data_IF_264927375724
#
_entry.id   IF_264927375724
#
_cell.length_a   1.000
_cell.length_b   1.000
_cell.length_c   1.000
_cell.angle_alpha   90.00
_cell.angle_beta   90.00
_cell.angle_gamma   90.00
#
_symmetry.space_group_name_H-M   'P 1'
#
loop_
_entity.id
_entity.type
_entity.pdbx_description
1 polymer ?
#
# COMPACT_ATOMS: atom_id res chain seq x y z
N UNK A 1 -46.92 48.06 9.08
CA UNK A 1 -45.89 49.19 8.93
C UNK A 1 -45.63 50.33 9.14
N UNK A 2 -44.44 50.60 10.01
CA UNK A 2 -44.30 51.53 10.96
C UNK A 2 -43.30 52.62 9.99
N UNK A 3 -44.20 53.80 9.72
CA UNK A 3 -43.40 54.77 8.89
C UNK A 3 -42.34 55.09 9.60
N UNK A 4 -41.21 55.13 9.37
CA UNK A 4 -40.05 55.38 10.17
C UNK A 4 -39.52 56.60 9.66
N UNK A 5 -39.52 58.05 10.06
CA UNK A 5 -39.38 59.31 9.77
C UNK A 5 -38.01 59.39 8.81
N UNK A 6 -37.83 59.97 7.80
CA UNK A 6 -37.06 59.91 6.82
C UNK A 6 -35.93 59.90 7.22
N UNK A 7 -35.78 61.16 8.09
CA UNK A 7 -34.22 61.31 8.86
C UNK A 7 -34.25 60.21 9.69
N UNK A 8 -34.33 59.60 10.32
CA UNK A 8 -34.43 58.52 11.45
C UNK A 8 -33.61 57.35 10.68
N UNK A 9 -34.06 56.84 9.77
CA UNK A 9 -34.14 56.02 8.67
C UNK A 9 -32.47 55.95 7.68
N UNK A 10 -32.12 57.50 7.47
CA UNK A 10 -31.00 57.98 6.92
C UNK A 10 -30.32 58.33 7.98
N UNK A 11 -30.12 58.08 9.41
CA UNK A 11 -29.62 58.16 10.26
C UNK A 11 -28.63 56.81 10.69
N UNK A 12 -30.19 55.90 10.48
CA UNK A 12 -29.71 54.38 11.02
C UNK A 12 -29.28 53.98 9.43
N UNK A 13 -29.46 54.35 8.38
CA UNK A 13 -28.55 53.85 7.11
C UNK A 13 -26.97 54.20 7.12
N UNK A 14 -26.77 55.53 7.51
CA UNK A 14 -25.59 56.38 7.96
C UNK A 14 -24.68 55.31 9.12
N UNK A 15 -25.68 55.05 10.28
CA UNK A 15 -24.73 54.54 10.96
C UNK A 15 -24.50 52.77 10.65
N UNK A 16 -25.45 52.00 9.82
CA UNK A 16 -25.24 50.71 9.63
C UNK A 16 -24.11 50.75 8.37
N UNK A 17 -23.93 51.89 7.35
CA UNK A 17 -23.27 52.25 6.61
C UNK A 17 -21.48 52.14 7.12
N UNK A 18 -21.06 53.00 8.35
CA UNK A 18 -20.20 53.54 9.25
C UNK A 18 -20.04 52.33 9.84
N UNK A 19 -21.05 51.36 10.47
CA UNK A 19 -20.66 50.38 10.98
C UNK A 19 -20.25 48.79 10.31
N UNK A 20 -20.71 48.86 8.88
CA UNK A 20 -20.58 48.19 8.14
C UNK A 20 -18.67 48.24 7.52
N UNK A 21 -18.22 49.77 7.47
CA UNK A 21 -17.20 50.49 6.68
C UNK A 21 -16.43 50.08 8.18
N UNK A 22 -16.42 50.06 9.72
CA UNK A 22 -15.80 49.88 10.24
C UNK A 22 -15.19 48.55 10.58
N UNK A 23 -16.30 47.32 10.13
CA UNK A 23 -15.84 46.33 10.39
C UNK A 23 -15.02 45.72 9.07
N UNK A 24 -14.85 46.61 7.99
CA UNK A 24 -14.06 46.00 6.85
C UNK A 24 -12.87 46.35 6.88
N UNK A 25 -12.52 46.78 7.67
CA UNK A 25 -10.63 47.07 7.84
C UNK A 25 -10.39 46.29 9.63
N UNK A 26 -10.65 44.69 8.88
CA UNK A 26 -9.92 43.98 9.51
C UNK A 26 -8.27 43.90 8.68
N UNK A 27 -7.66 44.64 9.46
CA UNK A 27 -6.35 44.62 9.12
C UNK A 27 -6.00 42.90 9.12
N UNK A 28 -6.11 41.65 8.29
CA UNK A 28 -5.67 40.77 8.54
C UNK A 28 -3.99 40.78 9.24
N UNK A 29 -4.32 40.52 10.52
CA UNK A 29 -2.67 40.44 11.27
C UNK A 29 -1.91 39.98 10.55
N UNK A 30 -0.74 40.29 10.28
CA UNK A 30 0.48 39.27 9.92
C UNK A 30 0.67 38.47 10.75
N UNK A 31 0.41 36.86 10.45
CA UNK A 31 0.03 36.22 11.73
C UNK A 31 0.84 34.57 10.94
N UNK A 32 1.79 33.99 11.47
CA UNK A 32 2.64 33.40 11.39
C UNK A 32 2.20 31.96 12.31
N UNK A 33 1.74 31.02 11.96
CA UNK A 33 1.29 29.76 12.90
C UNK A 33 2.42 28.91 12.72
N UNK A 34 2.27 28.08 14.22
CA UNK A 34 3.27 27.18 14.58
C UNK A 34 2.01 26.13 14.72
N UNK A 35 2.64 24.86 14.17
CA UNK A 35 1.42 23.67 14.30
C UNK A 35 1.82 22.53 15.07
N UNK A 36 1.89 22.91 16.66
CA UNK A 36 2.72 21.36 17.47
C UNK A 36 2.12 19.78 17.28
N UNK A 37 0.81 19.90 16.66
CA UNK A 37 0.11 18.55 16.52
C UNK A 37 0.87 17.25 15.99
N UNK A 38 2.32 17.55 15.16
CA UNK A 38 3.20 16.76 14.75
C UNK A 38 4.65 16.61 15.83
N UNK A 39 4.63 17.16 16.68
CA UNK A 39 5.25 17.27 17.67
C UNK A 39 5.51 16.02 19.38
N UNK A 40 3.74 15.82 18.90
CA UNK A 40 3.13 15.24 20.24
C UNK A 40 2.80 13.83 19.64
N UNK A 41 2.03 12.71 20.81
CA UNK A 41 1.20 11.24 20.52
C UNK A 41 -0.26 11.86 20.50
N UNK A 42 -0.64 12.81 21.01
CA UNK A 42 -2.28 13.38 21.15
C UNK A 42 -2.11 14.76 21.35
N UNK A 43 -3.36 15.04 21.17
CA UNK A 43 -3.73 16.62 21.42
C UNK A 43 -3.32 16.79 22.62
N UNK A 44 -3.38 16.24 23.95
CA UNK A 44 -3.30 16.94 25.00
C UNK A 44 -1.38 16.54 24.64
N UNK A 45 -0.91 16.17 23.85
CA UNK A 45 0.99 16.26 24.28
C UNK A 45 1.03 17.66 24.07
N UNK A 46 0.22 18.84 23.42
CA UNK A 46 0.38 19.58 22.88
C UNK A 46 -0.22 20.83 22.61
N UNK A 47 -1.32 20.73 23.45
CA UNK A 47 -2.32 21.81 23.64
C UNK A 47 -1.84 22.75 24.74
N UNK A 48 -2.01 23.66 24.93
CA UNK A 48 -1.58 24.70 26.35
C UNK A 48 -0.17 24.27 26.75
N UNK A 49 0.47 24.01 25.72
CA UNK A 49 1.68 24.56 25.92
C UNK A 49 2.57 25.20 25.46
N UNK A 50 3.79 25.76 26.60
CA UNK A 50 4.84 26.79 27.00
C UNK A 50 5.51 27.05 25.74
N UNK A 51 5.73 27.69 25.19
CA UNK A 51 7.09 27.67 23.96
C UNK A 51 7.79 28.80 24.87
N UNK A 52 9.39 29.03 24.59
CA UNK A 52 10.51 29.80 24.88
C UNK A 52 11.11 29.98 23.40
N UNK A 53 11.07 31.40 22.52
CA UNK A 53 11.11 31.56 21.50
C UNK A 53 12.27 33.19 21.48
N UNK A 54 13.39 32.65 21.04
CA UNK A 54 14.44 33.55 20.79
C UNK A 54 14.85 34.09 19.16
N UNK A 55 14.69 35.55 19.42
CA UNK A 55 14.93 35.76 17.81
C UNK A 55 16.40 35.72 17.84
N UNK A 56 17.10 34.94 17.02
CA UNK A 56 18.56 34.69 16.78
C UNK A 56 19.30 35.34 15.93
N UNK A 57 18.82 35.77 14.37
CA UNK A 57 19.37 36.80 13.72
C UNK A 57 18.13 37.52 12.88
N UNK A 58 18.82 38.57 12.72
CA UNK A 58 17.65 39.35 11.53
C UNK A 58 17.71 38.84 10.61
N UNK A 59 17.91 38.07 9.66
CA UNK A 59 18.51 37.53 8.38
C UNK A 59 17.32 35.86 8.73
N UNK A 60 17.37 36.08 7.09
CA UNK A 60 16.86 34.50 7.03
C UNK A 60 17.75 33.37 6.70
N UNK A 61 18.03 32.87 7.45
CA UNK A 61 19.10 31.72 7.50
C UNK A 61 18.34 30.54 6.38
N UNK A 62 19.99 29.87 5.82
CA UNK A 62 19.37 28.77 5.00
C UNK A 62 19.01 27.45 5.40
N UNK A 63 18.41 26.52 5.54
CA UNK A 63 18.29 24.87 6.15
C UNK A 63 19.62 24.87 7.06
N UNK A 64 20.45 24.59 6.07
CA UNK A 64 21.85 23.91 7.18
C UNK A 64 22.47 24.60 8.16
N UNK A 65 22.39 26.41 7.64
CA UNK A 65 22.65 27.18 9.11
C UNK A 65 21.58 26.95 10.24
N UNK A 66 20.42 26.86 9.72
CA UNK A 66 19.35 26.95 11.16
C UNK A 66 19.46 25.22 11.48
N UNK A 67 19.78 24.49 11.46
CA UNK A 67 20.10 23.04 11.66
C UNK A 67 21.20 23.12 12.21
N UNK A 68 22.45 23.86 11.76
CA UNK A 68 23.69 23.63 12.69
C UNK A 68 23.58 25.09 14.23
N UNK A 69 22.57 25.81 13.72
CA UNK A 69 22.28 27.01 14.69
C UNK A 69 21.23 26.08 16.00
N UNK A 70 20.81 24.94 15.73
CA UNK A 70 19.87 24.24 16.47
C UNK A 70 20.28 23.08 17.64
N UNK A 71 21.84 22.40 16.72
CA UNK A 71 22.94 21.59 17.21
C UNK A 71 23.33 22.63 18.57
N UNK A 72 23.79 23.81 18.00
CA UNK A 72 24.80 24.56 18.68
C UNK A 72 24.34 24.97 19.99
N UNK A 73 22.64 25.16 20.12
CA UNK A 73 21.93 26.11 20.98
C UNK A 73 21.55 24.79 21.85
N UNK A 74 21.14 23.94 21.48
CA UNK A 74 20.07 22.62 22.19
C UNK A 74 20.54 22.65 23.61
N UNK A 75 22.03 22.32 23.50
CA UNK A 75 22.22 21.88 25.50
C UNK A 75 22.98 22.71 26.18
N UNK A 76 22.17 24.20 26.05
CA UNK A 76 23.05 25.32 26.29
C UNK A 76 21.66 25.51 27.60
N UNK A 77 21.94 26.04 28.48
CA UNK A 77 20.89 26.41 29.46
C UNK A 77 20.43 27.82 29.30
N UNK A 78 18.59 27.75 29.16
CA UNK A 78 17.68 29.08 28.73
C UNK A 78 18.74 30.40 28.90
N UNK A 79 18.81 30.57 30.58
CA UNK A 79 19.54 31.73 30.84
C UNK A 79 20.77 31.90 30.11
N UNK A 80 21.67 31.07 29.66
CA UNK A 80 22.70 31.29 28.75
C UNK A 80 22.95 32.22 27.18
N UNK A 81 21.53 31.78 27.15
CA UNK A 81 21.27 32.81 25.34
C UNK A 81 20.83 34.31 25.61
N UNK A 82 21.73 34.56 25.51
CA UNK A 82 21.49 36.40 25.63
C UNK A 82 20.66 37.19 24.25
N UNK A 83 19.74 36.22 23.74
CA UNK A 83 19.40 36.86 22.78
C UNK A 83 17.81 37.56 23.47
N UNK A 84 16.60 37.78 22.61
CA UNK A 84 15.63 38.48 23.05
C UNK A 84 14.81 37.55 22.77
N UNK A 85 14.27 37.17 23.83
CA UNK A 85 13.27 36.22 24.10
C UNK A 85 11.68 36.41 24.78
N UNK A 86 11.01 35.67 24.29
CA UNK A 86 9.56 35.97 24.58
C UNK A 86 9.06 34.72 24.75
N UNK A 87 7.75 34.58 25.60
CA UNK A 87 6.94 33.42 26.54
C UNK A 87 5.83 33.28 25.56
N UNK A 88 5.59 32.43 25.00
CA UNK A 88 3.89 31.54 23.92
C UNK A 88 3.40 31.01 24.64
N UNK A 89 2.17 30.76 24.34
CA UNK A 89 1.46 28.88 24.68
C UNK A 89 0.27 28.77 23.26
N UNK A 90 0.40 27.66 23.17
CA UNK A 90 -0.31 27.08 21.80
C UNK A 90 -1.85 27.04 22.55
N UNK A 91 -2.85 27.15 21.89
CA UNK A 91 -4.08 26.79 22.59
C UNK A 91 -4.69 25.36 21.99
N UNK A 92 -5.88 25.38 22.63
CA UNK A 92 -6.41 24.25 22.75
C UNK A 92 -6.58 23.06 21.47
N UNK A 93 -5.80 23.98 20.71
CA UNK A 93 -5.98 22.81 19.08
C UNK A 93 -4.39 22.84 19.12
N UNK A 94 -3.73 22.70 19.69
CA UNK A 94 -2.18 22.69 19.31
C UNK A 94 -1.32 24.02 18.15
N UNK A 95 -1.99 24.70 18.12
CA UNK A 95 -1.42 26.01 17.69
C UNK A 95 -0.96 26.74 18.40
N UNK A 96 0.15 27.68 17.69
CA UNK A 96 0.63 29.08 18.34
C UNK A 96 0.08 29.84 17.31
N UNK A 97 -0.30 31.25 16.89
CA UNK A 97 -0.81 32.14 16.38
C UNK A 97 0.28 33.88 16.85
N UNK A 98 1.05 33.57 16.19
CA UNK A 98 1.45 34.95 16.58
C UNK A 98 2.06 35.97 15.53
N UNK A 99 2.67 37.46 15.23
CA UNK A 99 2.77 37.99 14.61
C UNK A 99 4.54 38.35 14.54
N UNK A 100 5.54 37.71 13.82
CA UNK A 100 6.78 37.56 14.51
C UNK A 100 7.17 38.92 12.97
N UNK A 101 8.22 39.44 13.78
CA UNK A 101 9.20 40.46 12.64
C UNK A 101 10.61 39.55 12.13
N UNK A 102 10.37 40.11 10.98
CA UNK A 102 10.88 39.21 10.06
C UNK A 102 12.51 38.68 10.55
N UNK A 103 12.65 37.50 10.66
CA UNK A 103 14.06 36.99 11.37
C UNK A 103 13.70 35.52 11.25
N UNK A 104 15.19 35.09 11.44
CA UNK A 104 15.22 33.56 12.43
C UNK A 104 15.13 33.26 13.62
N UNK A 105 14.63 32.59 14.30
CA UNK A 105 13.99 32.19 15.49
C UNK A 105 14.44 30.55 16.20
N UNK A 106 14.63 30.26 17.53
CA UNK A 106 15.13 29.22 17.74
C UNK A 106 13.85 29.43 19.02
N UNK A 107 13.46 27.88 19.03
CA UNK A 107 12.53 28.06 19.85
C UNK A 107 12.42 26.61 20.80
N UNK A 108 11.86 26.19 22.29
CA UNK A 108 12.03 25.40 22.91
C UNK A 108 10.26 25.46 23.29
N UNK A 109 9.97 24.08 23.32
CA UNK A 109 8.70 23.64 23.69
C UNK A 109 8.48 22.76 25.20
N UNK A 110 8.64 23.11 26.20
CA UNK A 110 7.95 23.05 27.44
C UNK A 110 7.61 21.77 27.96
N UNK A 111 7.60 20.77 29.09
CA UNK A 111 7.31 19.62 29.34
C UNK A 111 6.04 20.32 30.34
N UNK A 112 4.82 19.49 30.54
CA UNK A 112 3.79 19.74 31.11
C UNK A 112 4.27 18.66 32.77
N UNK A 113 4.34 17.79 32.20
CA UNK A 113 4.64 16.78 33.42
C UNK A 113 6.20 15.51 33.81
N UNK A 114 6.37 16.19 34.72
CA UNK A 114 7.66 15.66 35.38
C UNK A 114 8.53 14.59 34.57
N UNK A 115 8.59 14.53 33.60
CA UNK A 115 9.35 13.48 32.48
C UNK A 115 9.78 15.08 31.34
N UNK A 116 10.74 15.36 31.37
CA UNK A 116 11.04 16.67 30.46
C UNK A 116 11.13 16.23 29.43
N UNK A 117 10.53 16.07 28.21
CA UNK A 117 11.08 16.43 26.84
C UNK A 117 11.29 17.53 26.80
N UNK A 118 12.11 18.74 26.19
CA UNK A 118 12.28 19.64 25.25
C UNK A 118 12.68 19.33 24.04
N UNK A 119 11.72 20.25 23.27
CA UNK A 119 12.05 20.03 21.65
C UNK A 119 12.64 21.17 21.02
N UNK A 120 13.59 21.17 20.74
CA UNK A 120 14.31 22.69 20.41
C UNK A 120 14.13 22.53 18.72
N UNK A 121 13.53 23.95 17.98
CA UNK A 121 13.31 23.93 16.88
C UNK A 121 13.95 25.28 16.29
N UNK A 122 14.45 25.61 15.04
CA UNK A 122 14.61 26.94 14.13
C UNK A 122 13.37 27.05 13.04
N UNK A 123 12.88 28.44 12.84
CA UNK A 123 12.27 28.96 12.24
C UNK A 123 12.52 29.71 11.45
N UNK A 124 11.73 30.31 10.13
CA UNK A 124 11.61 31.75 9.43
C UNK A 124 10.85 32.52 9.74
N UNK A 125 10.39 33.61 10.12
CA UNK A 125 9.58 34.50 9.70
C UNK A 125 9.86 35.75 8.48
N UNK A 126 9.16 35.42 7.44
CA UNK A 126 9.31 36.57 6.34
C UNK A 126 8.15 37.48 5.89
N UNK A 127 8.70 38.41 6.22
CA UNK A 127 8.14 39.58 5.83
C UNK A 127 6.51 39.42 4.68
N UNK A 128 5.40 39.80 5.08
CA UNK A 128 4.54 39.33 3.70
C UNK A 128 3.78 38.49 3.45
N UNK A 129 4.03 37.23 4.04
CA UNK A 129 3.57 35.75 3.76
C UNK A 129 2.37 35.24 5.07
N UNK A 130 1.60 34.58 5.20
CA UNK A 130 0.89 33.68 6.00
C UNK A 130 1.66 32.19 5.81
N UNK A 131 2.29 32.23 6.84
CA UNK A 131 3.53 31.13 7.01
C UNK A 131 2.68 29.99 8.03
N UNK A 132 2.49 28.80 7.49
CA UNK A 132 2.30 27.72 8.79
C UNK A 132 3.76 26.86 8.52
N UNK A 133 4.54 26.99 10.42
CA UNK A 133 5.24 25.84 10.69
C UNK A 133 5.01 24.70 11.55
N UNK A 134 5.60 24.27 11.34
CA UNK A 134 5.62 22.41 11.48
C UNK A 134 6.48 22.17 12.07
N UNK A 135 6.91 22.47 13.75
CA UNK A 135 7.94 22.21 14.25
C UNK A 135 8.33 20.57 14.62
N UNK A 136 9.82 20.00 14.34
CA UNK A 136 9.26 18.85 14.82
C UNK A 136 10.24 18.31 15.93
N UNK A 137 9.50 16.92 16.60
CA UNK A 137 9.77 16.43 17.85
C UNK A 137 10.34 15.64 17.88
N UNK A 138 11.44 15.49 18.73
CA UNK A 138 12.80 14.27 18.87
C UNK A 138 13.20 14.18 17.98
N UNK A 139 14.26 14.55 18.24
CA UNK A 139 15.83 13.90 17.60
C UNK A 139 15.69 13.73 15.92
N UNK A 140 16.28 14.69 15.12
CA UNK A 140 16.00 14.36 13.36
C UNK A 140 15.39 13.54 12.83
N UNK A 141 14.28 14.03 11.97
CA UNK A 141 14.18 13.95 10.76
C UNK A 141 14.40 14.82 10.26
N UNK A 142 14.93 15.08 8.59
CA UNK A 142 14.83 15.93 7.46
C UNK A 142 13.70 15.41 7.16
N UNK A 143 12.74 16.45 5.92
CA UNK A 143 12.40 15.94 5.76
C UNK A 143 12.40 14.84 4.84
N UNK A 144 11.77 14.14 4.41
CA UNK A 144 11.79 13.17 3.24
C UNK A 144 11.27 13.62 1.72
N UNK A 145 11.91 13.02 0.70
CA UNK A 145 11.38 13.53 -0.49
C UNK A 145 10.58 12.22 -1.26
N UNK A 146 9.50 12.10 -2.06
CA UNK A 146 9.34 11.38 -2.78
C UNK A 146 9.75 12.14 -4.77
N UNK A 147 10.60 10.53 -5.48
CA UNK A 147 10.34 11.55 -6.98
C UNK A 147 9.95 9.59 -7.51
N UNK A 148 8.20 10.41 -7.97
CA UNK A 148 7.72 8.93 -9.04
C UNK A 148 8.54 9.44 -10.25
N UNK A 149 8.49 8.38 -10.52
CA UNK A 149 8.74 7.95 -12.02
C UNK A 149 7.30 6.91 -12.84
N UNK A 150 7.10 7.89 -13.61
CA UNK A 150 5.79 7.45 -14.67
C UNK A 150 6.04 7.07 -15.67
N UNK A 151 6.37 5.45 -16.05
CA UNK A 151 6.86 4.87 -17.52
C UNK A 151 5.63 4.02 -17.87
N UNK A 152 5.76 4.02 -19.29
CA UNK A 152 5.14 2.80 -19.78
C UNK A 152 5.67 1.23 -19.61
N UNK A 153 5.05 -0.15 -19.81
CA UNK A 153 5.76 -1.19 -19.52
C UNK A 153 7.28 -1.40 -20.83
N UNK A 154 7.11 -0.65 -21.57
CA UNK A 154 8.71 -0.66 -22.18
C UNK A 154 9.63 0.63 -21.77
N UNK A 155 9.62 0.75 -20.58
CA UNK A 155 10.31 2.22 -19.65
C UNK A 155 10.62 3.38 -20.16
N UNK A 156 9.67 3.63 -20.96
CA UNK A 156 9.22 5.24 -21.80
C UNK A 156 8.89 6.48 -20.49
N UNK A 157 9.15 7.32 -20.24
CA UNK A 157 8.94 8.25 -19.75
C UNK A 157 7.37 8.62 -20.05
N UNK A 158 6.42 8.98 -19.51
CA UNK A 158 4.86 9.28 -19.70
C UNK A 158 4.61 10.15 -18.52
N UNK A 159 4.51 11.88 -19.76
CA UNK A 159 3.94 13.07 -19.24
C UNK A 159 2.73 13.26 -19.12
N UNK A 160 2.02 13.78 -18.39
CA UNK A 160 0.56 14.10 -18.31
C UNK A 160 -0.85 12.76 -17.31
N UNK A 161 0.41 12.11 -16.56
CA UNK A 161 -0.51 11.53 -15.94
C UNK A 161 -0.65 12.10 -14.49
N UNK A 162 -1.72 12.13 -14.12
CA UNK A 162 -2.53 12.53 -13.06
C UNK A 162 -2.85 11.69 -11.48
N UNK A 163 -1.83 12.68 -10.54
CA UNK A 163 -1.89 11.76 -9.38
C UNK A 163 -2.77 12.96 -7.70
N UNK A 164 -2.76 11.92 -7.07
CA UNK A 164 -3.16 12.58 -5.47
C UNK A 164 -2.33 11.45 -4.81
N UNK A 165 -1.55 12.61 -4.05
CA UNK A 165 -0.52 11.96 -2.94
C UNK A 165 -1.94 11.76 -1.68
N UNK A 166 -2.15 10.76 -0.70
CA UNK A 166 -2.38 10.93 0.65
C UNK A 166 -1.62 9.94 1.63
N UNK A 167 -1.61 10.51 2.80
CA UNK A 167 -0.66 9.93 3.92
C UNK A 167 -1.72 8.76 5.14
N UNK A 168 -0.99 7.53 4.88
CA UNK A 168 -1.83 7.30 6.09
C UNK A 168 -1.85 7.55 7.72
N UNK A 169 -2.83 7.80 8.22
CA UNK A 169 -2.19 8.29 9.76
C UNK A 169 -3.57 7.79 10.35
N UNK A 170 -3.18 6.69 11.11
CA UNK A 170 -3.83 6.04 12.47
C UNK A 170 -4.85 4.95 11.36
N UNK A 171 -4.68 4.29 10.42
CA UNK A 171 -5.14 3.85 9.21
C UNK A 171 -5.93 4.14 8.10
N UNK A 172 -5.64 5.70 8.43
CA UNK A 172 -6.97 6.67 7.39
C UNK A 172 -6.19 7.16 6.38
N UNK A 173 -6.61 7.29 5.09
CA UNK A 173 -5.81 7.94 4.23
C UNK A 173 -6.14 9.53 4.19
N UNK A 174 -5.22 10.26 4.52
CA UNK A 174 -5.21 11.86 4.91
C UNK A 174 -4.76 12.83 3.43
N UNK A 175 -5.58 13.36 2.26
CA UNK A 175 -5.23 13.81 1.10
C UNK A 175 -3.86 14.88 1.44
N UNK A 176 -2.88 14.86 0.98
CA UNK A 176 -1.64 15.54 1.12
C UNK A 176 -1.87 16.71 -0.21
N UNK A 177 -1.53 18.12 0.17
CA UNK A 177 -2.20 19.17 -0.45
C UNK A 177 -0.35 19.97 -0.72
N UNK A 178 -0.44 20.59 -2.12
CA UNK A 178 0.61 21.22 -2.05
C UNK A 178 0.53 22.93 -2.01
N UNK A 179 0.52 24.17 -1.85
CA UNK A 179 0.24 25.36 -2.20
C UNK A 179 -0.89 25.32 -2.94
N UNK A 180 -1.84 24.85 -2.14
CA UNK A 180 -3.36 24.69 -2.36
C UNK A 180 -3.96 23.37 -3.49
N UNK A 181 -3.05 23.07 -3.65
CA UNK A 181 -2.83 21.95 -5.00
C UNK A 181 -3.40 20.47 -4.63
N UNK A 182 -4.54 19.56 -4.84
CA UNK A 182 -4.37 17.81 -4.56
C UNK A 182 -3.62 16.96 -5.53
N UNK A 183 -3.48 17.92 -6.72
CA UNK A 183 -3.09 16.94 -8.07
C UNK A 183 -1.63 17.21 -8.92
N UNK A 184 -1.78 16.22 -8.93
CA UNK A 184 0.15 16.20 -9.82
C UNK A 184 0.09 15.55 -10.66
N UNK A 185 0.93 16.32 -11.28
CA UNK A 185 0.86 16.08 -13.12
C UNK A 185 2.41 15.67 -13.31
N UNK A 186 2.33 14.42 -14.14
CA UNK A 186 3.37 14.19 -14.48
C UNK A 186 4.33 15.03 -15.55
N UNK A 187 5.67 15.76 -15.46
CA UNK A 187 6.24 16.43 -16.08
C UNK A 187 7.22 15.73 -17.45
N UNK A 188 7.24 16.18 -18.63
CA UNK A 188 7.79 15.68 -19.83
C UNK A 188 8.59 14.52 -19.46
N UNK A 189 9.55 14.73 -18.41
CA UNK A 189 10.52 13.50 -17.99
C UNK A 189 9.57 12.51 -17.27
N UNK A 190 8.50 12.00 -17.24
CA UNK A 190 7.44 11.35 -16.97
C UNK A 190 7.43 11.60 -15.36
N UNK A 191 8.21 12.88 -14.76
CA UNK A 191 8.65 12.81 -13.23
C UNK A 191 7.04 14.04 -12.45
N UNK A 192 7.67 13.01 -11.40
CA UNK A 192 6.78 14.42 -9.99
C UNK A 192 7.67 13.94 -8.78
N UNK A 193 8.02 15.54 -8.45
CA UNK A 193 8.79 15.43 -7.26
C UNK A 193 8.08 16.47 -6.31
N UNK A 194 7.69 15.73 -4.79
CA UNK A 194 7.22 16.36 -3.66
C UNK A 194 8.09 16.22 -2.47
N UNK A 195 8.86 17.07 -1.96
CA UNK A 195 9.94 17.50 -1.04
C UNK A 195 8.72 17.56 0.41
N UNK A 196 9.40 17.95 1.68
CA UNK A 196 8.95 18.19 2.66
C UNK A 196 7.71 17.55 3.57
N UNK A 197 7.64 16.15 3.16
CA UNK A 197 7.78 14.91 3.60
C UNK A 197 7.34 14.59 4.83
N UNK A 198 6.38 14.19 5.85
CA UNK A 198 6.78 13.58 7.03
C UNK A 198 7.15 12.06 7.02
N UNK A 199 7.88 11.98 7.81
CA UNK A 199 7.99 10.12 7.61
C UNK A 199 6.67 9.74 7.82
N UNK A 200 6.99 8.43 7.13
CA UNK A 200 5.41 7.97 7.30
C UNK A 200 5.08 6.64 6.21
N UNK A 201 3.78 6.13 5.85
CA UNK A 201 3.32 5.61 4.99
C UNK A 201 2.41 6.45 3.57
N UNK A 202 2.43 6.04 2.84
CA UNK A 202 1.92 6.93 1.56
C UNK A 202 1.40 6.52 0.25
N UNK A 203 -0.10 6.52 -0.22
CA UNK A 203 -0.25 6.83 -1.16
C UNK A 203 -0.01 7.49 -2.54
N UNK A 204 0.26 6.75 -3.73
CA UNK A 204 0.21 7.45 -5.01
C UNK A 204 -1.03 6.86 -5.73
N UNK A 205 -2.50 7.73 -5.36
CA UNK A 205 -3.72 7.36 -6.18
C UNK A 205 -3.37 7.72 -7.93
N UNK A 206 -3.47 6.88 -8.81
CA UNK A 206 -3.59 7.56 -10.64
C UNK A 206 -4.69 7.74 -10.88
N UNK A 207 -5.10 9.25 -11.04
CA UNK A 207 -6.41 9.14 -11.61
C UNK A 207 -6.53 9.61 -12.50
N UNK A 208 -5.69 10.39 -13.48
CA UNK A 208 -5.72 9.60 -14.77
C UNK A 208 -4.57 9.65 -15.55
N UNK A 209 -5.01 8.04 -16.47
CA UNK A 209 -3.60 7.71 -17.25
C UNK A 209 -3.54 8.92 -18.43
N UNK A 210 -2.07 8.76 -18.47
CA UNK A 210 -1.62 9.84 -19.87
C UNK A 210 -2.43 9.28 -21.39
N UNK A 211 -2.79 10.42 -21.91
CA UNK A 211 -3.08 10.23 -23.46
C UNK A 211 -2.30 8.31 -23.82
N UNK A 212 -3.13 7.48 -24.61
CA UNK A 212 -2.90 6.04 -25.30
C UNK A 212 -2.30 5.43 -24.30
N UNK A 213 -2.69 5.57 -22.88
CA UNK A 213 -2.35 5.03 -21.76
C UNK A 213 -3.40 4.22 -21.11
N UNK A 214 -3.55 2.96 -20.25
CA UNK A 214 -4.33 2.83 -18.94
C UNK A 214 -3.20 2.62 -17.80
N UNK A 215 -4.46 2.89 -16.71
CA UNK A 215 -3.91 3.08 -14.97
C UNK A 215 -3.73 0.81 -15.24
N UNK A 216 -2.36 0.60 -14.40
CA UNK A 216 -1.94 -0.54 -14.35
C UNK A 216 -2.35 -1.15 -12.90
N UNK A 217 -2.20 0.18 -12.01
CA UNK A 217 -2.39 0.40 -10.52
C UNK A 217 -2.74 1.12 -10.13
N UNK A 218 -4.25 0.95 -9.81
CA UNK A 218 -4.92 2.88 -9.14
C UNK A 218 -3.99 3.38 -8.10
N UNK A 219 -3.64 2.42 -7.30
CA UNK A 219 -3.35 3.05 -5.95
C UNK A 219 -1.47 1.98 -5.56
N UNK A 220 -0.69 2.94 -5.16
CA UNK A 220 0.87 3.14 -5.27
C UNK A 220 1.20 2.76 -3.34
N UNK A 221 1.18 2.27 -3.10
CA UNK A 221 2.05 2.27 -1.78
C UNK A 221 3.20 2.41 -1.62
N UNK A 222 3.88 3.54 -0.74
CA UNK A 222 5.32 3.59 -0.40
C UNK A 222 5.71 4.40 0.93
N UNK A 223 6.84 4.47 1.33
CA UNK A 223 7.34 4.52 2.75
C UNK A 223 8.02 5.77 2.75
N UNK A 224 8.06 6.34 3.30
CA UNK A 224 9.00 8.01 3.40
C UNK A 224 9.72 7.76 4.22
N UNK A 225 11.26 7.58 4.00
CA UNK A 225 11.92 7.42 5.06
C UNK A 225 13.10 8.20 5.31
N UNK A 226 13.68 8.64 6.41
CA UNK A 226 14.15 9.61 6.76
C UNK A 226 15.67 9.88 5.82
N UNK A 227 15.75 11.46 5.63
CA UNK A 227 17.01 11.90 4.72
C UNK A 227 17.31 11.37 3.69
N UNK A 228 16.23 11.01 2.83
CA UNK A 228 16.13 10.05 1.56
C UNK A 228 15.60 10.40 0.57
N UNK A 229 15.49 10.12 -0.84
CA UNK A 229 14.76 10.48 -1.62
C UNK A 229 14.07 9.41 -1.86
N UNK A 230 12.74 8.73 -1.65
CA UNK A 230 12.12 7.66 -2.18
C UNK A 230 11.97 8.21 -3.58
N UNK A 231 12.28 6.81 -4.27
CA UNK A 231 11.92 6.94 -5.41
C UNK A 231 11.00 5.64 -5.74
N UNK A 232 9.94 6.19 -6.35
CA UNK A 232 8.42 5.05 -6.71
C UNK A 232 8.13 5.20 -8.16
N UNK A 233 8.30 4.11 -8.46
CA UNK A 233 8.11 3.81 -9.98
C UNK A 233 6.64 3.21 -10.67
N UNK A 234 5.87 3.90 -11.19
CA UNK A 234 4.73 3.47 -11.49
C UNK A 234 4.50 3.52 -13.18
N UNK A 235 4.30 2.13 -13.13
CA UNK A 235 3.96 1.64 -14.86
C UNK A 235 2.06 1.68 -15.39
N UNK A 236 2.20 1.95 -16.57
CA UNK A 236 0.86 1.60 -17.22
C UNK A 236 1.43 0.77 -18.24
N UNK A 237 0.38 0.35 -18.89
CA UNK A 237 -0.21 -0.07 -19.91
C UNK A 237 -0.56 0.58 -21.35
N UNK A 238 0.08 0.31 -22.43
CA UNK A 238 -0.50 1.01 -23.56
C UNK A 238 -2.21 0.85 -23.68
N UNK A 239 -2.45 1.50 -24.64
CA UNK A 239 -3.97 1.40 -24.36
C UNK A 239 -5.02 0.17 -25.18
N UNK A 240 -3.70 -0.62 -25.79
CA UNK A 240 -3.60 -1.78 -26.34
C UNK A 240 -3.43 -2.75 -25.96
N UNK A 241 -3.40 -2.78 -24.66
CA UNK A 241 -1.97 -3.65 -24.47
C UNK A 241 -2.44 -4.01 -22.23
N UNK A 242 -2.91 -5.34 -21.99
CA UNK A 242 -2.73 -5.85 -20.81
C UNK A 242 -2.74 -6.86 -20.36
N UNK A 243 -3.14 -7.59 -19.51
CA UNK A 243 -3.00 -9.09 -18.70
C UNK A 243 -4.10 -9.90 -18.70
N UNK A 244 -3.43 -11.27 -17.95
CA UNK A 244 -4.67 -12.16 -17.59
C UNK A 244 -4.33 -12.69 -16.37
N UNK A 245 -4.70 -12.91 -15.60
CA UNK A 245 -4.56 -14.02 -14.07
C UNK A 245 -5.32 -15.31 -14.16
N UNK A 246 -4.78 -16.12 -14.05
CA UNK A 246 -5.17 -17.38 -14.06
C UNK A 246 -4.88 -18.12 -12.59
N UNK A 247 -5.74 -19.49 -12.01
CA UNK A 247 -5.60 -20.33 -11.39
C UNK A 247 -5.80 -21.56 -11.46
N UNK A 248 -4.44 -22.13 -11.14
CA UNK A 248 -4.63 -23.47 -11.40
C UNK A 248 -4.99 -24.30 -10.18
N UNK A 249 -6.08 -25.40 -10.92
CA UNK A 249 -6.99 -25.87 -9.55
C UNK A 249 -6.93 -27.56 -9.59
N UNK A 250 -7.49 -28.31 -8.73
CA UNK A 250 -7.91 -29.92 -9.36
C UNK A 250 -9.23 -29.51 -9.61
N UNK A 251 -9.57 -30.44 -10.16
CA UNK A 251 -11.00 -30.40 -10.35
C UNK A 251 -12.05 -30.94 -9.93
N UNK A 252 -11.27 -31.93 -9.10
CA UNK A 252 -12.08 -32.63 -7.83
C UNK A 252 -12.09 -32.07 -6.57
N UNK A 253 -11.10 -31.54 -6.56
CA UNK A 253 -11.04 -30.98 -5.19
C UNK A 253 -11.61 -29.24 -5.19
N UNK A 254 -10.69 -28.69 -5.92
CA UNK A 254 -10.53 -27.32 -6.38
C UNK A 254 -9.66 -26.75 -5.44
N UNK A 255 -9.07 -27.52 -5.19
CA UNK A 255 -7.60 -27.12 -4.39
C UNK A 255 -6.67 -26.83 -5.29
N UNK A 256 -6.00 -25.75 -4.74
CA UNK A 256 -4.72 -24.95 -5.66
C UNK A 256 -3.59 -26.16 -6.00
N UNK A 257 -2.87 -25.67 -7.59
CA UNK A 257 -2.16 -27.15 -7.66
C UNK A 257 -0.92 -25.87 -8.07
N UNK A 258 -0.30 -26.64 -7.13
CA UNK A 258 1.42 -25.30 -7.47
C UNK A 258 2.55 -26.41 -8.77
N UNK A 259 2.91 -25.50 -9.65
CA UNK A 259 4.50 -25.52 -9.65
C UNK A 259 4.12 -26.63 -11.22
N UNK A 260 3.02 -26.28 -11.96
CA UNK A 260 2.29 -26.65 -13.52
C UNK A 260 3.04 -25.37 -13.86
N UNK A 261 3.99 -25.92 -15.39
CA UNK A 261 4.06 -25.16 -16.22
C UNK A 261 3.05 -24.66 -17.40
N UNK A 262 3.40 -23.75 -18.11
CA UNK A 262 2.90 -23.11 -19.19
C UNK A 262 3.49 -22.42 -20.44
N UNK A 263 3.52 -22.33 -21.20
CA UNK A 263 3.37 -21.18 -22.46
C UNK A 263 2.51 -20.56 -22.77
N UNK A 264 2.44 -19.46 -23.63
CA UNK A 264 1.56 -18.76 -23.60
C UNK A 264 1.95 -18.62 -25.66
N UNK A 265 0.71 -18.94 -26.65
CA UNK A 265 1.02 -19.16 -27.94
C UNK A 265 -0.19 -17.82 -28.49
N UNK A 266 0.29 -16.96 -29.55
CA UNK A 266 -1.03 -16.38 -30.44
C UNK A 266 -0.89 -17.46 -31.44
N UNK A 267 -1.87 -17.41 -32.43
CA UNK A 267 -1.66 -17.90 -33.38
C UNK A 267 -1.75 -16.51 -34.76
N UNK A 268 -1.12 -16.62 -35.66
CA UNK A 268 -0.65 -15.81 -36.75
C UNK A 268 -0.53 -16.10 -37.93
N UNK A 269 -1.09 -16.25 -38.78
CA UNK A 269 -1.18 -16.87 -40.54
C UNK A 269 -1.48 -18.41 -40.25
N UNK A 270 -2.14 -18.90 -39.57
CA UNK A 270 -2.11 -20.74 -39.30
C UNK A 270 -1.05 -21.11 -38.43
N UNK A 271 -0.43 -20.79 -38.03
CA UNK A 271 0.82 -21.35 -37.01
C UNK A 271 0.88 -20.65 -35.56
N UNK A 272 0.92 -21.59 -34.70
CA UNK A 272 0.84 -21.53 -32.67
C UNK A 272 2.60 -20.63 -32.79
N UNK A 273 2.60 -19.33 -32.47
CA UNK A 273 3.91 -18.20 -32.30
C UNK A 273 3.79 -18.54 -30.56
N UNK A 274 5.00 -19.01 -29.91
CA UNK A 274 5.27 -18.98 -28.73
C UNK A 274 5.46 -17.39 -28.26
N UNK A 275 5.08 -16.94 -27.29
CA UNK A 275 5.37 -15.17 -26.86
C UNK A 275 6.40 -15.84 -26.14
N UNK A 276 7.49 -14.80 -26.45
CA UNK A 276 8.47 -14.43 -25.78
C UNK A 276 8.92 -13.37 -24.89
N UNK A 277 9.89 -13.44 -24.23
CA UNK A 277 10.16 -12.44 -23.04
C UNK A 277 11.76 -12.61 -22.87
N UNK A 278 12.45 -11.53 -23.62
CA UNK A 278 13.60 -11.23 -23.23
C UNK A 278 14.27 -12.20 -24.14
N UNK A 279 13.92 -12.87 -25.53
CA UNK A 279 14.39 -13.89 -26.52
C UNK A 279 13.93 -15.01 -26.27
N UNK A 280 13.43 -15.68 -24.64
CA UNK A 280 13.43 -16.62 -24.17
C UNK A 280 11.71 -16.59 -24.69
N UNK A 281 11.03 -17.88 -24.57
CA UNK A 281 9.72 -18.61 -24.38
C UNK A 281 9.00 -17.97 -22.87
N UNK A 282 7.94 -17.07 -23.03
CA UNK A 282 7.37 -16.96 -21.78
C UNK A 282 7.14 -17.98 -20.92
N UNK A 283 7.59 -18.54 -20.13
CA UNK A 283 7.09 -19.64 -19.56
C UNK A 283 6.31 -19.23 -17.80
N UNK A 284 5.08 -19.80 -17.76
CA UNK A 284 4.44 -18.95 -16.30
C UNK A 284 4.89 -20.29 -15.68
N UNK A 285 4.55 -20.00 -14.82
CA UNK A 285 4.09 -21.37 -13.15
C UNK A 285 3.41 -21.35 -12.61
N UNK A 286 2.31 -21.97 -11.92
CA UNK A 286 1.66 -21.30 -10.68
C UNK A 286 1.99 -21.62 -9.53
N UNK A 287 1.69 -20.67 -8.74
CA UNK A 287 2.51 -20.72 -7.63
C UNK A 287 1.88 -21.67 -6.56
N UNK A 288 2.07 -21.53 -4.99
CA UNK A 288 1.43 -22.43 -3.72
C UNK A 288 -0.10 -22.00 -3.75
N UNK A 289 -0.36 -21.16 -4.34
CA UNK A 289 -1.96 -20.51 -4.03
C UNK A 289 -2.73 -21.18 -5.49
N UNK A 290 -1.91 -21.89 -6.68
CA UNK A 290 -2.57 -22.16 -7.77
C UNK A 290 -2.36 -20.49 -8.79
N UNK A 291 -2.33 -19.69 -8.42
CA UNK A 291 -2.21 -18.76 -9.27
C UNK A 291 -0.72 -18.15 -10.41
N UNK A 292 -1.03 -17.75 -11.05
CA UNK A 292 0.23 -17.24 -12.29
C UNK A 292 -0.91 -16.09 -12.76
N UNK A 293 0.39 -15.07 -13.45
CA UNK A 293 -0.41 -14.41 -14.52
C UNK A 293 0.83 -14.34 -15.58
N UNK A 294 -0.28 -13.31 -16.38
CA UNK A 294 0.79 -12.81 -17.90
C UNK A 294 0.52 -11.68 -17.85
N UNK A 295 1.16 -10.54 -18.15
CA UNK A 295 1.08 -9.10 -18.38
C UNK A 295 1.86 -8.50 -19.42
N UNK A 296 1.43 -7.15 -20.03
CA UNK A 296 2.15 -6.73 -20.89
C UNK A 296 1.99 -7.70 -22.31
N UNK A 297 0.70 -7.58 -22.88
CA UNK A 297 0.99 -8.07 -24.39
C UNK A 297 -0.09 -7.24 -24.76
N UNK A 298 -0.33 -7.04 -26.03
CA UNK A 298 -1.38 -6.70 -26.66
C UNK A 298 -2.54 -7.07 -26.71
N UNK A 299 -3.79 -6.85 -26.96
CA UNK A 299 -5.19 -7.33 -26.99
C UNK A 299 -5.15 -8.19 -28.19
N UNK A 300 -6.15 -9.20 -27.63
CA UNK A 300 -6.13 -10.34 -28.73
C UNK A 300 -6.35 -11.67 -28.09
N UNK A 301 -6.19 -12.75 -28.98
CA UNK A 301 -6.81 -13.95 -28.93
C UNK A 301 -5.32 -14.41 -28.60
N UNK A 302 -4.79 -15.73 -26.95
CA UNK A 302 -4.55 -16.39 -26.70
C UNK A 302 -4.37 -17.59 -26.35
N UNK A 303 -3.55 -18.66 -26.42
CA UNK A 303 -3.83 -19.90 -25.96
C UNK A 303 -2.85 -20.52 -25.48
N UNK A 304 -3.09 -21.20 -23.68
CA UNK A 304 -2.28 -21.62 -22.81
C UNK A 304 -2.15 -22.98 -22.61
N UNK A 305 -1.05 -23.11 -23.60
CA UNK A 305 -0.20 -24.93 -23.55
C UNK A 305 0.42 -25.03 -22.28
N UNK A 306 -0.14 -25.73 -21.58
CA UNK A 306 0.32 -27.23 -20.49
C UNK A 306 1.61 -27.72 -21.04
N UNK A 307 3.17 -27.14 -20.64
CA UNK A 307 4.45 -28.34 -20.83
C UNK A 307 5.02 -28.97 -19.69
N UNK A 308 4.51 -28.66 -18.34
CA UNK A 308 4.86 -29.77 -17.42
C UNK A 308 3.94 -29.76 -16.38
N UNK A 309 2.80 -30.81 -16.31
CA UNK A 309 1.92 -31.18 -14.91
C UNK A 309 2.65 -31.07 -13.80
N UNK A 310 2.19 -30.74 -12.65
CA UNK A 310 2.17 -31.49 -11.52
C UNK A 310 2.44 -32.61 -11.03
N UNK A 311 3.19 -33.06 -10.33
CA UNK A 311 3.26 -34.83 -9.84
C UNK A 311 1.87 -35.17 -9.46
N UNK A 312 1.46 -36.40 -10.06
CA UNK A 312 0.27 -36.95 -9.20
C UNK A 312 -1.08 -36.04 -10.41
N UNK A 313 -1.39 -35.61 -11.05
CA UNK A 313 -2.11 -34.60 -11.92
C UNK A 313 -1.78 -35.22 -13.44
N UNK A 314 -3.05 -35.68 -14.31
CA UNK A 314 -3.03 -35.60 -15.74
C UNK A 314 -2.63 -34.46 -16.55
N UNK A 315 -2.21 -34.43 -17.73
CA UNK A 315 -1.96 -32.83 -18.67
C UNK A 315 -3.18 -32.24 -18.49
N UNK A 316 -3.19 -31.15 -19.36
CA UNK A 316 -4.44 -30.42 -20.08
C UNK A 316 -4.64 -31.48 -21.50
N UNK A 317 -5.55 -32.30 -21.56
CA UNK A 317 -5.82 -32.63 -22.95
C UNK A 317 -5.63 -31.91 -24.49
N UNK A 318 -6.08 -30.50 -24.25
CA UNK A 318 -5.95 -29.64 -24.88
C UNK A 318 -5.43 -28.09 -24.33
N UNK A 319 -5.03 -27.22 -25.24
CA UNK A 319 -4.46 -25.62 -24.57
C UNK A 319 -5.93 -24.75 -24.59
N UNK A 320 -5.95 -23.84 -23.65
CA UNK A 320 -6.91 -23.09 -23.11
C UNK A 320 -7.00 -21.67 -24.27
N UNK A 321 -8.22 -21.68 -24.81
CA UNK A 321 -8.20 -20.22 -25.35
C UNK A 321 -8.06 -19.34 -24.19
N UNK A 322 -7.97 -18.02 -24.49
CA UNK A 322 -8.22 -16.72 -23.79
C UNK A 322 -8.22 -15.45 -24.78
N UNK A 323 -8.74 -14.09 -23.82
CA UNK A 323 -8.27 -13.03 -24.51
C UNK A 323 -7.99 -12.49 -23.30
N UNK A 324 -7.09 -11.33 -24.06
CA UNK A 324 -6.37 -10.23 -23.44
C UNK A 324 -6.84 -8.64 -23.98
N UNK A 325 -8.43 -7.95 -22.97
CA UNK A 325 -9.06 -7.40 -23.34
C UNK A 325 -8.75 -6.18 -22.16
N UNK A 326 -9.47 -5.15 -22.01
CA UNK A 326 -9.58 -4.01 -20.62
C UNK A 326 -10.02 -4.54 -19.88
N UNK A 327 -10.92 -5.40 -19.58
CA UNK A 327 -11.35 -6.18 -18.06
C UNK A 327 -10.59 -7.45 -17.98
N UNK A 328 -9.80 -7.89 -18.58
CA UNK A 328 -9.01 -9.42 -18.74
C UNK A 328 -8.08 -9.24 -17.16
N UNK A 329 -7.80 -8.53 -16.25
CA UNK A 329 -7.02 -8.40 -15.29
C UNK A 329 -8.06 -8.85 -14.22
N UNK A 330 -9.35 -8.46 -14.28
CA UNK A 330 -9.89 -8.28 -13.43
C UNK A 330 -10.87 -9.74 -13.19
N UNK A 331 -10.66 -10.59 -14.18
CA UNK A 331 -11.42 -11.42 -14.09
C UNK A 331 -10.14 -13.04 -14.33
N UNK A 332 -9.98 -13.60 -13.08
CA UNK A 332 -9.39 -14.92 -13.08
C UNK A 332 -10.55 -15.99 -13.77
N UNK A 333 -9.02 -16.48 -14.52
CA UNK A 333 -9.80 -17.57 -15.52
C UNK A 333 -9.01 -19.25 -14.58
N UNK A 334 -9.58 -19.74 -14.49
CA UNK A 334 -9.35 -21.56 -14.07
C UNK A 334 -9.10 -21.99 -14.66
N UNK A 335 -8.32 -23.36 -14.34
CA UNK A 335 -7.89 -23.94 -15.23
C UNK A 335 -7.32 -25.47 -14.23
N UNK A 336 -8.49 -26.16 -14.71
CA UNK A 336 -8.46 -27.70 -14.10
C UNK A 336 -7.11 -29.02 -14.21
N UNK A 337 -6.80 -29.67 -13.30
CA UNK A 337 -6.37 -31.19 -13.73
C UNK A 337 -7.19 -31.89 -13.03
N UNK A 338 -7.49 -33.09 -13.40
CA UNK A 338 -7.56 -34.51 -13.04
C UNK A 338 -6.55 -34.88 -12.54
N UNK A 339 -6.30 -34.93 -11.13
CA UNK A 339 -5.62 -36.39 -10.06
C UNK A 339 -5.74 -37.96 -10.74
N UNK A 340 -4.36 -38.15 -10.45
CA UNK A 340 -4.39 -39.34 -10.49
C UNK A 340 -5.10 -40.49 -9.74
N UNK A 341 -6.14 -40.98 -9.91
CA UNK A 341 -6.50 -42.06 -9.00
C UNK A 341 -5.82 -43.38 -8.90
N UNK A 342 -4.64 -43.83 -8.14
CA UNK A 342 -4.42 -45.19 -7.93
C UNK A 342 -5.48 -46.56 -7.59
N UNK A 343 -5.74 -46.66 -8.34
CA UNK A 343 -6.57 -47.53 -8.32
C UNK A 343 -6.10 -49.02 -7.72
N UNK A 344 -6.19 -49.46 -6.26
CA UNK A 344 -5.47 -50.22 -5.47
C UNK A 344 -6.21 -51.47 -6.05
N UNK A 345 -5.90 -52.34 -6.69
CA UNK A 345 -6.06 -53.69 -7.32
C UNK A 345 -5.95 -54.38 -5.61
N UNK A 346 -7.42 -54.50 -5.29
CA UNK A 346 -7.21 -55.81 -4.49
C UNK A 346 -6.75 -56.99 -4.84
N UNK A 347 -5.78 -57.44 -5.12
CA UNK A 347 -5.63 -58.82 -5.55
C UNK A 347 -6.29 -59.67 -4.26
N UNK A 348 -7.17 -60.08 -4.75
CA UNK A 348 -8.40 -60.89 -3.63
C UNK A 348 -7.21 -62.07 -3.73
N UNK A 349 -6.68 -61.93 -2.78
CA UNK A 349 -5.43 -63.59 -1.99
C UNK A 349 -6.99 -64.57 -2.10
N UNK A 350 -6.81 -65.82 -3.37
CA UNK A 350 -7.51 -66.65 -2.97
C UNK A 350 -6.90 -67.54 -1.63
N UNK A 351 -7.27 -66.77 -0.63
CA UNK A 351 -6.35 -68.49 0.51
C UNK A 351 -7.23 -69.76 0.63
N UNK A 352 -6.62 -70.84 0.27
CA UNK A 352 -7.44 -71.69 0.50
C UNK A 352 -7.84 -72.08 1.80
N UNK A 353 -9.28 -72.37 1.59
CA UNK A 353 -9.90 -72.77 2.78
C UNK A 353 -9.52 -74.24 3.32
N UNK A 354 -9.00 -73.92 3.93
CA UNK A 354 -8.19 -75.17 4.91
C UNK A 354 -8.82 -75.13 6.40
N UNK A 355 -9.65 -76.14 6.43
CA UNK A 355 -10.60 -76.36 7.31
C UNK A 355 -11.83 -76.77 7.00
N UNK A 356 -12.23 -76.98 5.79
CA UNK A 356 -13.75 -77.15 5.46
C UNK A 356 -14.49 -78.70 6.22
N UNK A 357 -15.23 -78.42 6.58
CA UNK A 357 -16.65 -79.21 7.21
C UNK A 357 -16.39 -81.10 7.04
N UNK A 358 -15.64 -81.22 5.19
CA UNK A 358 -15.41 -82.30 5.41
C UNK A 358 -14.41 -82.68 5.35
N UNK A 359 -13.35 -82.54 6.36
CA UNK A 359 -12.32 -82.89 6.76
C UNK A 359 -12.35 -83.15 8.12
N UNK A 360 -13.36 -82.44 8.75
CA UNK A 360 -13.80 -82.71 9.97
C UNK A 360 -14.68 -84.24 10.07
N UNK A 361 -15.43 -84.26 8.78
CA UNK A 361 -16.85 -85.40 8.64
C UNK A 361 -15.62 -86.94 8.41
N UNK A 362 -14.67 -86.60 7.61
CA UNK A 362 -14.03 -87.65 7.01
C UNK A 362 -13.12 -88.17 8.19
N UNK A 363 -12.29 -87.51 9.59
CA UNK A 363 -11.94 -88.07 10.33
C UNK A 363 -12.87 -88.51 11.42
N UNK A 364 -13.74 -87.91 11.78
CA UNK A 364 -15.25 -88.29 12.28
C UNK A 364 -15.49 -89.94 11.54
N UNK A 365 -15.44 -90.23 10.36
CA UNK A 365 -15.84 -91.25 9.99
C UNK A 365 -14.87 -92.28 9.97
N UNK A 366 -13.12 -92.44 10.06
CA UNK A 366 -12.25 -92.96 9.88
C UNK A 366 -12.51 -92.98 11.51
N UNK A 367 -12.87 -92.18 12.73
CA UNK A 367 -13.03 -92.97 13.83
C UNK A 367 -13.67 -94.20 14.13
N UNK A 368 -14.84 -93.50 13.74
CA UNK A 368 -16.32 -94.98 13.77
C UNK A 368 -15.49 -95.90 13.05
N UNK A 369 -15.09 -96.06 11.86
CA UNK A 369 -14.58 -96.66 11.16
C UNK A 369 -13.60 -97.99 11.92
N UNK A 370 -12.45 -97.77 12.60
CA UNK A 370 -11.97 -97.66 13.59
C UNK A 370 -12.35 -98.23 14.78
N UNK A 371 -13.23 -98.02 15.70
CA UNK A 371 -14.36 -98.81 16.42
C UNK A 371 -15.05 -99.62 15.60
N UNK A 372 -15.51 -99.63 14.67
CA UNK A 372 -16.05 -100.90 14.38
C UNK A 372 -15.00 -102.10 13.88
N UNK A 373 -14.23 -101.80 13.60
CA UNK A 373 -13.32 -102.95 13.72
C UNK A 373 -12.58 -103.27 14.50
N UNK A 374 -12.47 -102.67 15.97
CA UNK A 374 -12.24 -103.04 17.11
C UNK A 374 -13.03 -103.97 17.81
N UNK A 375 -14.26 -103.59 17.52
CA UNK A 375 -15.48 -104.69 17.90
C UNK A 375 -15.89 -105.73 17.66
N UNK A 376 -15.61 -105.87 15.74
CA UNK A 376 -15.28 -107.17 15.01
C UNK A 376 -14.48 -108.01 15.17
N UNK A 377 -13.03 -107.29 16.20
CA UNK A 377 -12.20 -107.89 16.16
C UNK A 377 -12.98 -108.72 17.67
N UNK A 378 -13.25 -108.40 18.51
CA UNK A 378 -13.08 -108.31 20.20
C UNK A 378 -14.31 -109.74 19.88
N UNK A 379 -15.40 -109.81 18.60
CA UNK A 379 -16.48 -110.33 18.75
C UNK A 379 -16.14 -111.79 18.04
N UNK A 380 -15.03 -111.70 17.02
CA UNK A 380 -14.63 -113.02 16.85
C UNK A 380 -13.23 -113.62 17.77
N UNK A 381 -13.19 -113.63 18.85
CA UNK A 381 -12.41 -114.39 20.08
C UNK A 381 -13.50 -114.56 20.73
#
# INVERSE_FOLDING_TARGET
MLKLNNKIFKLLLIYVIFSMVIISSAVYAKTLRIDLRGMGRSLDDVAGRELIIWKVDERILSSDQRQALVESLNDRPDDSLTYDKMKLKSNSEGFLDYDFDKGTYYARVLSSNSKIDIYPFSFVAKADDEQIIYPKGHHETPPGEVKLFKISSDEKPLQGAVFRLYRIVNGKEVLEKRDGLSEFVTDADGEIRIDNLLMGEYIFEEIEAPKGYRIKEKKTFFQINQSSTTNVRIVNYKENEGGKVFRKVSSKTKLPIEGVKFVITNRSSGYDKRIKKDGKDLVLTSDKDGYFKVDNLPFGTYYLFEIKPAAGYYPLSSEKSFQIDEFSLDKVLFIENEHIEIKKHKIKKRIPKTGDISLILMSALGLICSIMGAVLIKENK
#
